data_IF_744004363762
#
_entry.id   IF_744004363762
#
_cell.length_a   1.000
_cell.length_b   1.000
_cell.length_c   1.000
_cell.angle_alpha   90.00
_cell.angle_beta   90.00
_cell.angle_gamma   90.00
#
_symmetry.space_group_name_H-M   'P 1'
#
loop_
_entity.id
_entity.type
_entity.pdbx_description
1 polymer ?
#
# COMPACT_ATOMS: atom_id res chain seq x y z
N UNK A 1 36.73 12.52 14.90
CA UNK A 1 36.86 11.36 14.02
C UNK A 1 35.34 10.86 13.56
N UNK A 2 35.38 10.80 12.72
CA UNK A 2 33.29 11.07 12.37
C UNK A 2 33.22 9.77 11.98
N UNK A 3 32.52 8.71 12.23
CA UNK A 3 31.72 7.77 11.77
C UNK A 3 30.50 7.80 11.15
N UNK A 4 30.64 8.28 9.86
CA UNK A 4 29.31 8.49 9.03
C UNK A 4 29.28 6.64 8.61
N UNK A 5 28.11 6.42 9.44
CA UNK A 5 27.57 5.10 8.92
C UNK A 5 26.08 5.99 8.06
N UNK A 6 25.91 6.18 6.68
CA UNK A 6 24.72 6.48 6.26
C UNK A 6 24.01 5.48 5.42
N UNK A 7 23.14 4.70 6.34
CA UNK A 7 21.93 4.11 6.17
C UNK A 7 21.13 5.04 5.66
N UNK A 8 21.44 5.29 4.28
CA UNK A 8 19.82 5.91 3.87
C UNK A 8 18.41 4.79 4.05
N UNK A 9 17.77 5.36 4.76
CA UNK A 9 16.90 4.59 5.10
C UNK A 9 15.73 5.15 4.19
N UNK A 10 15.63 4.52 3.19
CA UNK A 10 13.92 5.57 2.07
C UNK A 10 12.56 4.56 3.29
N UNK A 11 11.86 6.03 2.95
CA UNK A 11 10.30 5.57 3.60
C UNK A 11 9.77 6.25 2.90
N UNK A 12 8.80 4.91 2.04
CA UNK A 12 7.87 5.74 0.81
C UNK A 12 5.94 6.17 2.11
N UNK A 13 5.83 7.25 2.11
CA UNK A 13 4.47 7.44 2.50
C UNK A 13 3.17 7.99 1.82
N UNK A 14 2.22 8.29 2.18
CA UNK A 14 0.97 8.91 1.05
C UNK A 14 1.10 9.91 1.89
N UNK A 15 0.91 11.23 1.18
CA UNK A 15 0.63 12.23 1.54
C UNK A 15 -0.99 12.39 2.40
N UNK A 16 -0.65 13.02 3.81
CA UNK A 16 -2.01 13.42 4.56
C UNK A 16 -1.21 12.55 5.53
N UNK A 17 -0.59 11.15 5.82
CA UNK A 17 -0.36 10.79 6.66
C UNK A 17 1.02 11.13 7.49
N UNK A 18 0.74 10.26 8.97
CA UNK A 18 1.59 11.06 9.65
C UNK A 18 2.70 10.02 10.34
N UNK A 19 3.89 10.18 10.25
CA UNK A 19 5.02 9.04 10.96
C UNK A 19 5.47 9.37 11.41
N UNK A 20 6.05 8.36 12.68
CA UNK A 20 6.76 8.61 14.07
C UNK A 20 8.05 8.21 13.43
N UNK A 21 9.24 8.88 13.96
CA UNK A 21 10.43 8.87 13.35
C UNK A 21 11.12 8.23 15.28
N UNK A 22 11.57 6.96 15.96
CA UNK A 22 12.04 6.96 17.08
C UNK A 22 13.62 6.79 16.98
N UNK A 23 14.18 7.33 17.75
CA UNK A 23 15.86 6.76 17.37
C UNK A 23 16.19 6.25 19.04
N UNK A 24 16.56 5.24 18.68
CA UNK A 24 17.00 4.25 20.11
C UNK A 24 18.35 4.10 20.11
N UNK A 25 19.07 5.24 20.97
CA UNK A 25 20.27 4.93 21.00
C UNK A 25 20.41 3.62 21.66
N UNK A 26 22.14 3.14 21.27
CA UNK A 26 22.55 2.01 22.16
C UNK A 26 23.44 2.21 23.05
N UNK A 27 23.39 3.83 23.07
CA UNK A 27 24.79 4.61 24.40
C UNK A 27 23.77 5.09 25.23
N UNK A 28 24.21 4.66 26.59
CA UNK A 28 23.87 4.87 28.18
C UNK A 28 24.11 6.00 27.93
N UNK A 29 24.28 7.42 27.33
CA UNK A 29 24.79 9.03 27.82
C UNK A 29 23.35 9.70 27.74
N UNK A 30 23.39 10.54 28.48
CA UNK A 30 22.07 11.56 28.17
C UNK A 30 22.76 13.01 27.52
N UNK A 31 22.32 12.41 26.10
CA UNK A 31 21.95 13.43 24.72
C UNK A 31 21.02 13.81 24.55
N UNK A 32 20.67 14.95 24.02
CA UNK A 32 19.56 15.85 22.98
C UNK A 32 19.42 15.61 21.71
N UNK A 33 18.48 15.08 20.96
CA UNK A 33 17.76 15.02 20.03
C UNK A 33 17.33 16.21 19.34
N UNK A 34 18.38 16.64 18.43
CA UNK A 34 17.34 17.84 17.33
C UNK A 34 17.25 17.23 16.38
N UNK A 35 16.02 17.35 15.67
CA UNK A 35 15.16 16.68 14.64
C UNK A 35 15.35 17.76 13.92
N UNK A 36 15.79 17.72 12.51
CA UNK A 36 15.40 18.82 11.41
C UNK A 36 14.95 18.15 10.16
N UNK A 37 13.55 18.45 9.80
CA UNK A 37 13.01 18.50 8.73
C UNK A 37 13.16 19.72 7.97
N UNK A 38 13.32 19.36 6.59
CA UNK A 38 12.67 20.82 5.98
C UNK A 38 13.97 22.35 6.28
N UNK A 39 14.90 21.92 7.37
CA UNK A 39 14.94 23.04 7.99
C UNK A 39 15.04 24.04 9.31
N UNK A 40 14.14 22.96 9.75
CA UNK A 40 12.83 23.20 10.96
C UNK A 40 13.50 22.46 11.92
N UNK A 41 14.06 22.75 13.25
CA UNK A 41 14.03 22.04 13.80
C UNK A 41 12.60 21.69 15.26
N UNK A 42 13.03 20.32 15.67
CA UNK A 42 12.38 19.71 16.30
C UNK A 42 13.02 19.21 17.30
N UNK A 43 12.66 18.68 18.93
CA UNK A 43 13.24 18.42 19.97
C UNK A 43 12.46 17.37 20.70
N UNK A 44 13.37 16.32 20.82
CA UNK A 44 12.58 15.37 21.93
C UNK A 44 13.02 14.00 21.24
N UNK A 45 12.98 13.13 22.07
CA UNK A 45 13.45 11.40 21.84
C UNK A 45 12.68 11.13 20.41
N UNK A 46 11.72 11.14 20.27
CA UNK A 46 10.54 10.92 18.70
C UNK A 46 10.33 12.38 17.97
N UNK A 47 10.19 12.15 16.64
CA UNK A 47 9.58 12.85 15.82
C UNK A 47 8.55 12.24 15.22
N UNK A 48 7.49 13.15 15.78
CA UNK A 48 6.08 12.60 14.89
C UNK A 48 5.89 14.21 14.17
N UNK A 49 5.52 13.77 12.68
CA UNK A 49 5.61 14.89 11.48
C UNK A 49 4.51 14.38 10.62
N UNK A 50 3.52 15.13 9.65
CA UNK A 50 2.51 15.17 9.05
C UNK A 50 3.11 15.61 7.48
N UNK A 51 3.06 14.77 6.57
CA UNK A 51 3.50 15.55 5.29
C UNK A 51 2.01 15.28 4.45
N UNK A 52 2.11 17.05 3.99
CA UNK A 52 0.77 17.29 3.31
C UNK A 52 1.00 17.36 1.87
N UNK A 53 2.28 17.60 1.80
CA UNK A 53 2.75 17.74 0.52
C UNK A 53 3.21 16.35 -0.63
N UNK A 54 3.39 16.30 -1.65
CA UNK A 54 4.39 15.23 -2.33
C UNK A 54 5.52 16.02 -2.19
N UNK A 55 6.75 14.99 -2.21
CA UNK A 55 8.06 15.51 -2.40
C UNK A 55 9.25 14.72 -1.98
N UNK A 56 10.42 15.07 -2.04
CA UNK A 56 11.54 14.33 -0.88
C UNK A 56 11.64 14.69 0.23
N UNK A 57 12.14 14.21 1.48
CA UNK A 57 11.88 14.85 2.55
C UNK A 57 13.21 14.70 3.59
N UNK A 58 14.49 15.12 3.39
CA UNK A 58 15.19 15.26 4.46
C UNK A 58 15.50 15.51 5.62
N UNK A 59 15.21 14.57 6.54
CA UNK A 59 14.92 14.38 8.27
C UNK A 59 16.79 14.64 8.54
N UNK A 60 16.76 15.00 9.29
CA UNK A 60 18.65 15.09 9.88
C UNK A 60 17.86 14.72 11.79
N UNK A 61 18.50 13.24 12.12
CA UNK A 61 18.56 13.45 13.28
C UNK A 61 20.02 13.73 14.00
N UNK A 62 20.11 15.00 14.33
CA UNK A 62 21.28 15.20 15.65
C UNK A 62 21.52 15.02 16.79
N UNK A 63 22.55 14.16 17.53
CA UNK A 63 22.10 13.79 19.00
C UNK A 63 23.51 14.59 19.45
N UNK A 64 23.09 15.20 20.47
CA UNK A 64 24.88 16.04 20.53
C UNK A 64 24.89 15.51 22.13
N UNK A 65 25.87 15.31 22.59
CA UNK A 65 26.54 15.00 24.01
C UNK A 65 27.81 16.19 24.44
N UNK A 66 27.74 17.02 24.88
CA UNK A 66 28.40 18.07 25.39
C UNK A 66 29.02 18.35 23.78
N UNK A 67 30.12 18.09 23.89
CA UNK A 67 31.32 18.83 22.60
C UNK A 67 31.25 17.83 21.58
N UNK A 68 30.41 16.39 21.46
CA UNK A 68 30.22 15.17 20.20
C UNK A 68 29.01 15.39 20.26
N UNK A 69 29.18 14.85 18.79
CA UNK A 69 27.72 15.20 18.08
C UNK A 69 27.76 13.70 17.05
N UNK A 70 26.45 13.07 16.71
CA UNK A 70 26.49 12.35 15.90
C UNK A 70 25.13 12.84 15.53
N UNK A 71 25.21 12.78 13.68
CA UNK A 71 24.16 12.47 12.60
C UNK A 71 24.21 11.47 11.99
N UNK A 72 22.41 11.62 11.64
CA UNK A 72 21.94 10.73 10.70
C UNK A 72 20.75 11.40 9.86
N UNK A 73 20.53 10.48 8.48
CA UNK A 73 20.00 10.99 7.63
C UNK A 73 18.52 10.52 7.00
N UNK A 74 17.56 10.54 7.02
CA UNK A 74 16.58 9.74 6.56
C UNK A 74 15.76 10.24 5.57
N UNK A 75 15.93 9.79 4.79
CA UNK A 75 14.82 9.80 3.42
C UNK A 75 13.24 9.62 3.16
N UNK A 76 12.57 10.53 3.26
CA UNK A 76 11.00 9.78 3.36
C UNK A 76 10.47 10.87 1.94
N UNK A 77 10.02 10.19 1.20
CA UNK A 77 9.44 10.15 -0.19
C UNK A 77 7.66 10.14 0.16
N UNK A 78 7.15 11.54 -0.35
CA UNK A 78 5.63 11.67 -0.23
C UNK A 78 5.50 11.61 -1.83
N UNK A 79 4.30 10.09 -2.26
CA UNK A 79 3.74 10.52 -3.02
C UNK A 79 2.13 10.58 -2.56
N UNK A 80 1.46 10.97 -4.23
CA UNK A 80 0.23 10.82 -4.23
C UNK A 80 -0.29 9.41 -4.07
N UNK A 81 -0.86 8.85 -3.19
CA UNK A 81 -1.54 7.60 -3.00
C UNK A 81 -2.66 7.60 -3.93
N UNK A 82 -2.53 6.82 -4.51
CA UNK A 82 -3.32 6.37 -5.95
C UNK A 82 -4.75 6.54 -5.55
N UNK A 83 -5.36 7.38 -5.16
CA UNK A 83 -7.00 7.89 -5.08
C UNK A 83 -8.06 6.52 -4.75
N UNK A 84 -7.80 5.33 -6.31
CA UNK A 84 -8.12 4.44 -6.37
C UNK A 84 -6.74 2.56 -6.66
N UNK A 85 -6.77 1.97 -5.60
CA UNK A 85 -6.15 1.19 -5.49
C UNK A 85 -6.09 0.41 -6.63
N UNK A 86 -7.50 0.20 -6.75
CA UNK A 86 -8.31 -0.70 -7.51
C UNK A 86 -9.55 -0.14 -8.66
N UNK A 87 -9.99 -0.90 -9.62
CA UNK A 87 -11.02 -1.23 -9.80
C UNK A 87 -11.53 -2.49 -10.35
N UNK A 88 -12.87 -2.45 -10.21
CA UNK A 88 -13.30 -3.74 -10.67
C UNK A 88 -14.62 -3.68 -12.11
N UNK A 89 -14.63 -4.17 -13.14
CA UNK A 89 -15.72 -3.94 -13.97
C UNK A 89 -16.89 -4.42 -13.57
N UNK A 90 -17.87 -3.74 -13.93
CA UNK A 90 -19.50 -4.58 -13.62
C UNK A 90 -19.95 -5.62 -14.53
N UNK A 91 -19.11 -5.86 -16.03
CA UNK A 91 -20.06 -6.74 -16.84
C UNK A 91 -18.65 -7.29 -17.96
N UNK A 92 -19.31 -8.62 -18.21
CA UNK A 92 -17.95 -8.96 -18.94
C UNK A 92 -18.76 -9.54 -20.21
N UNK A 93 -17.78 -9.75 -21.38
CA UNK A 93 -18.74 -10.94 -22.58
C UNK A 93 -17.93 -12.04 -23.14
N UNK A 94 -18.11 -12.88 -22.26
CA UNK A 94 -16.77 -14.01 -22.68
C UNK A 94 -17.73 -14.98 -23.71
N UNK A 95 -17.56 -14.37 -25.06
CA UNK A 95 -18.65 -15.29 -26.11
C UNK A 95 -17.65 -15.34 -27.34
N UNK A 96 -16.18 -15.31 -26.85
CA UNK A 96 -15.18 -15.78 -28.00
C UNK A 96 -14.56 -14.96 -28.79
N UNK A 97 -15.00 -13.44 -28.85
CA UNK A 97 -14.82 -12.37 -29.23
C UNK A 97 -13.51 -11.88 -29.06
N UNK A 98 -13.24 -10.93 -29.47
CA UNK A 98 -11.29 -10.09 -29.10
C UNK A 98 -11.17 -9.52 -27.62
N UNK A 99 -12.46 -9.01 -27.37
CA UNK A 99 -12.80 -7.81 -26.17
C UNK A 99 -13.33 -8.27 -25.30
N UNK A 100 -13.06 -8.29 -23.91
CA UNK A 100 -13.62 -8.46 -22.52
C UNK A 100 -14.29 -10.17 -22.58
N UNK A 101 -12.85 -10.88 -22.37
CA UNK A 101 -13.18 -12.07 -22.68
C UNK A 101 -12.60 -12.86 -20.88
N UNK A 102 -12.13 -12.27 -20.05
CA UNK A 102 -11.96 -12.70 -18.83
C UNK A 102 -12.45 -11.19 -18.14
N UNK A 103 -12.93 -11.45 -16.43
CA UNK A 103 -12.81 -10.65 -15.69
C UNK A 103 -12.05 -10.62 -14.54
N UNK A 104 -12.20 -10.05 -13.87
CA UNK A 104 -10.95 -9.36 -12.95
C UNK A 104 -10.73 -8.08 -12.30
N UNK A 105 -10.27 -7.52 -11.10
CA UNK A 105 -9.85 -6.71 -10.60
C UNK A 105 -8.71 -5.91 -11.53
N UNK A 106 -8.66 -4.22 -11.87
CA UNK A 106 -7.22 -4.11 -12.26
C UNK A 106 -7.07 -2.88 -10.98
N UNK A 107 -5.83 -3.61 -10.44
CA UNK A 107 -5.03 -3.31 -9.84
C UNK A 107 -4.06 -1.87 -10.01
N UNK A 108 -3.94 -1.06 -9.41
CA UNK A 108 -2.78 0.30 -9.47
C UNK A 108 -1.83 -0.19 -8.23
N UNK A 109 -0.47 0.61 -8.02
CA UNK A 109 0.18 0.62 -7.08
C UNK A 109 -0.41 0.90 -5.56
N UNK A 110 0.68 0.79 -4.74
CA UNK A 110 0.32 0.62 -3.47
C UNK A 110 -0.40 -0.05 -2.05
N UNK A 111 -0.66 -1.13 -2.99
CA UNK A 111 -1.61 -2.64 -2.84
C UNK A 111 0.06 -3.81 -2.46
N UNK A 112 -0.44 -4.49 -1.22
CA UNK A 112 0.34 -5.71 -0.54
C UNK A 112 -0.03 -7.18 -1.22
N UNK A 113 0.50 -7.73 -2.15
CA UNK A 113 0.36 -8.94 -2.81
C UNK A 113 -0.15 -9.87 -1.89
N UNK A 114 0.48 -10.05 -0.43
CA UNK A 114 0.62 -11.09 0.58
C UNK A 114 -0.99 -9.98 1.29
N UNK A 115 -2.10 -11.59 1.10
CA UNK A 115 -3.45 -11.33 1.58
C UNK A 115 -3.86 -10.70 0.41
N UNK A 116 -4.07 -10.60 -0.40
CA UNK A 116 -4.77 -10.38 -1.73
C UNK A 116 -5.65 -11.69 -2.00
N UNK A 117 -6.79 -11.30 -2.07
CA UNK A 117 -8.46 -12.60 -2.34
C UNK A 117 -8.76 -11.82 -3.19
N UNK A 118 -9.61 -12.58 -4.53
CA UNK A 118 -10.96 -12.36 -5.12
C UNK A 118 -11.68 -13.30 -5.72
N UNK A 119 -12.84 -13.32 -5.31
CA UNK A 119 -14.01 -14.61 -4.85
C UNK A 119 -15.11 -13.82 -5.89
N UNK A 120 -15.81 -14.76 -6.38
CA UNK A 120 -16.59 -14.66 -7.44
C UNK A 120 -17.46 -15.77 -6.99
N UNK A 121 -19.33 -15.02 -6.68
CA UNK A 121 -20.11 -16.39 -6.12
C UNK A 121 -21.16 -16.43 -7.09
N UNK A 122 -21.95 -17.23 -7.42
CA UNK A 122 -23.09 -17.04 -8.15
C UNK A 122 -24.45 -16.58 -7.00
N UNK A 123 -25.34 -16.63 -7.59
CA UNK A 123 -26.40 -15.91 -6.90
C UNK A 123 -27.23 -17.07 -5.56
N UNK A 124 -26.99 -18.47 -5.54
CA UNK A 124 -26.67 -19.00 -4.31
C UNK A 124 -25.81 -19.11 -3.02
N UNK A 125 -24.38 -17.95 -3.23
CA UNK A 125 -23.44 -17.78 -2.83
C UNK A 125 -22.62 -18.74 -2.31
N UNK A 126 -22.81 -19.48 -3.98
CA UNK A 126 -21.85 -20.64 -4.02
C UNK A 126 -20.25 -20.03 -4.71
N UNK A 127 -19.01 -20.06 -4.49
CA UNK A 127 -18.15 -20.04 -5.20
C UNK A 127 -17.88 -20.66 -6.33
N UNK A 128 -17.70 -19.42 -7.12
CA UNK A 128 -17.52 -20.48 -8.97
C UNK A 128 -16.35 -19.93 -9.21
N UNK A 129 -15.45 -18.90 -8.78
CA UNK A 129 -13.98 -18.61 -8.41
C UNK A 129 -13.25 -18.31 -8.34
N UNK A 130 -11.92 -18.07 -7.96
CA UNK A 130 -11.47 -17.58 -7.07
C UNK A 130 -10.07 -17.10 -7.24
N UNK A 131 -9.02 -16.51 -7.12
CA UNK A 131 -7.64 -15.98 -7.10
C UNK A 131 -7.02 -15.42 -5.75
N UNK A 132 -5.69 -16.09 -5.64
CA UNK A 132 -4.98 -15.02 -4.77
C UNK A 132 -3.69 -14.15 -5.55
N UNK A 133 -3.47 -14.37 -6.63
CA UNK A 133 -2.88 -13.82 -7.81
C UNK A 133 -3.87 -12.57 -8.20
N UNK A 134 -3.11 -11.25 -8.09
CA UNK A 134 -4.01 -9.74 -8.66
C UNK A 134 -3.95 -9.74 -10.24
N UNK A 135 -3.12 -10.52 -10.71
CA UNK A 135 -3.24 -11.10 -12.36
C UNK A 135 -4.56 -11.95 -12.97
N UNK A 136 -4.46 -12.70 -11.67
CA UNK A 136 -5.65 -13.53 -11.80
C UNK A 136 -6.61 -13.62 -12.51
N UNK A 137 -7.55 -13.84 -13.83
CA UNK A 137 -8.56 -13.54 -14.64
C UNK A 137 -9.48 -15.25 -14.65
N UNK A 138 -10.60 -14.49 -14.67
CA UNK A 138 -11.68 -15.29 -15.03
C UNK A 138 -12.33 -15.47 -16.58
N UNK A 139 -12.32 -16.67 -16.53
CA UNK A 139 -13.35 -16.87 -18.01
C UNK A 139 -14.65 -17.41 -17.93
N UNK A 140 -15.26 -16.86 -16.99
CA UNK A 140 -16.71 -17.80 -17.19
C UNK A 140 -17.00 -18.71 -17.31
N UNK A 141 -16.24 -19.65 -16.44
CA UNK A 141 -16.52 -21.03 -16.70
C UNK A 141 -15.98 -21.60 -14.88
N UNK A 142 -17.20 -22.14 -14.39
CA UNK A 142 -16.76 -23.18 -13.69
C UNK A 142 -17.31 -25.12 -14.13
N UNK A 143 -15.83 -25.85 -13.56
CA UNK A 143 -15.88 -26.93 -13.61
C UNK A 143 -15.72 -27.01 -15.18
N UNK A 144 -14.99 -26.20 -15.75
CA UNK A 144 -15.09 -26.72 -17.18
C UNK A 144 -16.35 -26.51 -17.73
N UNK A 145 -17.37 -25.80 -17.07
CA UNK A 145 -18.52 -25.81 -18.13
C UNK A 145 -18.75 -23.95 -17.71
N UNK A 146 -19.16 -23.05 -19.09
CA UNK A 146 -19.63 -21.87 -19.22
C UNK A 146 -20.86 -21.60 -18.14
N UNK A 147 -20.27 -20.36 -17.28
CA UNK A 147 -21.41 -20.00 -16.01
C UNK A 147 -22.90 -19.81 -17.19
N UNK A 148 -24.17 -19.63 -16.11
CA UNK A 148 -25.18 -18.94 -17.47
C UNK A 148 -24.88 -17.33 -17.26
N UNK A 149 -25.12 -16.86 -18.17
CA UNK A 149 -25.52 -15.45 -18.40
C UNK A 149 -26.28 -14.71 -17.25
N UNK A 150 -26.32 -14.01 -16.40
CA UNK A 150 -26.72 -13.19 -15.43
C UNK A 150 -25.69 -12.09 -14.02
N UNK A 151 -26.68 -12.15 -13.45
CA UNK A 151 -25.23 -11.37 -11.84
C UNK A 151 -24.90 -12.42 -10.89
N UNK A 152 -23.17 -12.05 -10.89
CA UNK A 152 -22.65 -13.08 -9.54
C UNK A 152 -22.19 -11.81 -8.89
N UNK A 153 -21.85 -11.95 -7.56
CA UNK A 153 -21.19 -11.36 -6.63
C UNK A 153 -19.99 -11.22 -6.50
N UNK A 154 -18.92 -10.43 -6.45
CA UNK A 154 -17.62 -10.24 -6.57
C UNK A 154 -17.30 -9.75 -5.03
N UNK A 155 -16.05 -10.32 -4.59
CA UNK A 155 -15.49 -10.10 -3.16
C UNK A 155 -13.97 -10.15 -3.34
N UNK A 156 -13.27 -8.79 -2.98
CA UNK A 156 -11.95 -8.30 -3.17
C UNK A 156 -11.20 -8.16 -1.57
N UNK A 157 -10.49 -8.61 -1.19
CA UNK A 157 -9.79 -8.31 -0.26
C UNK A 157 -8.62 -7.99 -0.41
N UNK A 158 -7.72 -7.49 0.15
CA UNK A 158 -6.20 -6.94 -0.19
C UNK A 158 -5.64 -6.10 1.08
N UNK A 159 -4.18 -5.93 1.59
CA UNK A 159 -4.04 -5.40 2.64
C UNK A 159 -3.44 -3.69 1.65
N UNK A 160 -3.20 -2.77 1.99
CA UNK A 160 -2.41 -1.36 1.85
C UNK A 160 -1.19 -1.46 1.98
N UNK A 161 -0.51 -1.47 0.88
CA UNK A 161 1.28 -1.45 1.34
C UNK A 161 1.66 -0.22 2.53
N UNK A 162 1.65 -0.37 3.09
CA UNK A 162 2.96 0.38 4.85
C UNK A 162 1.64 0.89 5.56
N UNK A 163 0.81 -0.05 5.47
CA UNK A 163 -0.55 0.12 6.23
C UNK A 163 -1.63 -1.20 6.81
N UNK A 164 -1.44 -1.58 7.98
CA UNK A 164 -2.40 -2.79 8.47
C UNK A 164 -3.64 -2.49 8.17
N UNK A 165 -4.33 -1.26 7.32
CA UNK A 165 -5.77 -1.43 6.88
C UNK A 165 -5.32 -2.60 6.09
N UNK A 166 -6.73 -3.08 6.15
CA UNK A 166 -7.28 -4.90 5.30
C UNK A 166 -8.51 -3.82 4.92
N UNK A 167 -8.66 -3.88 2.95
CA UNK A 167 -9.81 -3.50 2.39
C UNK A 167 -10.60 -4.67 2.34
N UNK A 168 -11.77 -4.93 2.69
CA UNK A 168 -13.21 -5.28 2.04
C UNK A 168 -13.94 -5.13 1.02
N UNK A 169 -14.00 -5.24 0.19
CA UNK A 169 -14.82 -4.82 -0.69
C UNK A 169 -15.64 -6.08 -1.59
N UNK A 170 -16.99 -5.28 -2.20
CA UNK A 170 -17.40 -6.03 -2.92
C UNK A 170 -18.78 -5.53 -3.97
N UNK A 171 -18.91 -6.40 -4.88
CA UNK A 171 -19.90 -5.85 -6.05
C UNK A 171 -20.30 -6.53 -6.53
N UNK A 172 -21.40 -6.42 -7.72
CA UNK A 172 -22.10 -7.05 -8.95
C UNK A 172 -21.42 -6.93 -10.43
N UNK A 173 -21.46 -8.39 -11.10
CA UNK A 173 -21.01 -8.57 -12.05
C UNK A 173 -21.81 -8.90 -12.96
N UNK A 174 -21.64 -8.48 -14.42
CA UNK A 174 -23.09 -8.93 -14.87
C UNK A 174 -21.98 -9.97 -16.53
N UNK A 175 -22.74 -11.26 -16.64
CA UNK A 175 -22.35 -11.83 -17.50
C UNK A 175 -22.75 -12.12 -18.55
N UNK A 176 -23.02 -11.23 -19.97
CA UNK A 176 -23.27 -11.09 -21.18
C UNK A 176 -22.48 -12.08 -22.27
N UNK A 177 -23.60 -12.90 -22.73
CA UNK A 177 -23.44 -13.66 -23.80
C UNK A 177 -23.80 -13.41 -25.43
#
# INVERSE_FOLDING_TARGET
MSLVSSAQQLVEICAGETKTFTYFSTSTGDGTNTWTVNGLPYFGEELTYTYTNEGVYNIVLRRENGPCYVEETFQVIISECPGNIYWVPNCFTPDDNEANQVYGPVMSEGYDINGFEFTIFNRWGNVVWESQDPNGRWDGTHDGKKCPDGVYIWMLKFNVFGNDDKILDHGHLTIIR
#
